data_IF_485091293674
#
_entry.id   IF_485091293674
#
_cell.length_a   1.000
_cell.length_b   1.000
_cell.length_c   1.000
_cell.angle_alpha   90.00
_cell.angle_beta   90.00
_cell.angle_gamma   90.00
#
_symmetry.space_group_name_H-M   'P 1'
#
loop_
_entity.id
_entity.type
_entity.pdbx_description
1 polymer ?
#
# COMPACT_ATOMS: atom_id res chain seq x y z
N UNK A 1 36.38 14.58 -5.70
CA UNK A 1 34.64 14.66 -5.76
C UNK A 1 33.89 13.61 -6.56
N UNK A 2 33.44 12.99 -5.16
CA UNK A 2 32.99 11.14 -6.09
C UNK A 2 31.59 11.57 -6.37
N UNK A 3 31.15 12.50 -7.02
CA UNK A 3 29.31 12.81 -7.28
C UNK A 3 29.49 11.02 -7.87
N UNK A 4 27.21 11.08 -7.46
CA UNK A 4 27.14 9.39 -8.13
C UNK A 4 27.57 7.84 -7.91
N UNK A 5 26.57 7.71 -7.07
CA UNK A 5 25.46 6.45 -7.29
C UNK A 5 24.59 6.86 -6.11
N UNK A 6 24.40 8.13 -5.51
CA UNK A 6 23.06 8.16 -4.60
C UNK A 6 21.92 7.59 -5.50
N UNK A 7 21.87 7.01 -6.35
CA UNK A 7 20.71 5.94 -6.79
C UNK A 7 19.65 5.57 -5.58
N UNK A 8 19.20 5.99 -4.91
CA UNK A 8 18.75 5.34 -3.84
C UNK A 8 17.58 4.20 -4.45
N UNK A 9 17.92 3.49 -4.26
CA UNK A 9 17.42 1.96 -5.08
C UNK A 9 16.65 1.59 -3.97
N UNK A 10 15.14 2.15 -4.87
CA UNK A 10 13.50 1.90 -4.70
C UNK A 10 13.63 0.33 -4.71
N UNK A 11 13.95 -0.20 -3.17
CA UNK A 11 14.03 -1.63 -3.09
C UNK A 11 12.61 -2.17 -2.53
N UNK A 12 12.35 -2.89 -1.93
CA UNK A 12 11.16 -3.67 -1.46
C UNK A 12 10.67 -3.30 -0.50
N UNK A 13 11.66 -2.52 0.41
CA UNK A 13 11.37 -2.37 2.04
C UNK A 13 10.91 -0.90 1.60
N UNK A 14 11.20 -0.39 0.64
CA UNK A 14 10.60 1.39 0.56
C UNK A 14 9.54 1.44 -0.26
N UNK A 15 8.97 0.31 -0.95
CA UNK A 15 7.74 0.00 -1.62
C UNK A 15 6.77 -0.76 -0.45
N UNK A 16 7.22 -1.38 0.56
CA UNK A 16 6.48 -1.75 1.83
C UNK A 16 5.86 -0.70 2.31
N UNK A 17 7.11 0.22 2.82
CA UNK A 17 6.67 1.58 3.62
C UNK A 17 5.53 1.85 2.85
N UNK A 18 5.40 2.68 1.81
CA UNK A 18 4.77 3.08 0.64
C UNK A 18 3.25 2.52 1.22
N UNK A 19 3.29 1.07 0.69
CA UNK A 19 2.18 0.83 0.83
C UNK A 19 0.99 0.89 2.25
N UNK A 20 2.05 0.74 3.07
CA UNK A 20 1.65 0.97 4.80
C UNK A 20 1.39 2.54 4.89
N UNK A 21 1.86 3.83 4.37
CA UNK A 21 1.33 4.61 4.42
C UNK A 21 0.37 5.22 3.92
N UNK A 22 0.11 4.09 2.39
CA UNK A 22 -1.53 4.53 1.71
C UNK A 22 -2.47 3.59 2.89
N UNK A 23 -2.02 2.65 3.03
CA UNK A 23 -3.43 1.68 3.85
C UNK A 23 -4.39 2.21 4.87
N UNK A 24 -2.85 3.31 5.78
CA UNK A 24 -3.42 4.69 6.73
C UNK A 24 -4.23 5.32 6.19
N UNK A 25 -4.62 5.65 4.76
CA UNK A 25 -5.32 6.78 4.53
C UNK A 25 -6.90 6.63 4.45
N UNK A 26 -8.30 7.49 4.98
CA UNK A 26 -8.99 6.69 4.64
C UNK A 26 -9.80 5.80 3.33
N UNK A 27 -8.83 6.06 2.38
CA UNK A 27 -9.08 5.42 1.08
C UNK A 27 -8.23 4.39 0.72
N UNK A 28 -7.44 4.20 1.84
CA UNK A 28 -6.40 2.98 1.64
C UNK A 28 -7.03 1.72 0.94
N UNK A 29 -8.20 1.41 1.06
CA UNK A 29 -8.90 0.32 0.57
C UNK A 29 -8.53 0.26 -0.99
N UNK A 30 -9.41 1.37 -1.22
CA UNK A 30 -9.23 1.70 -3.19
C UNK A 30 -7.90 2.25 -3.52
N UNK A 31 -7.41 2.68 -2.61
CA UNK A 31 -5.76 2.82 -3.06
C UNK A 31 -5.05 1.75 -2.94
N UNK A 32 -4.96 0.69 -2.26
CA UNK A 32 -4.31 -0.70 -2.64
C UNK A 32 -5.03 -1.19 -3.66
N UNK A 33 -6.47 -1.57 -3.58
CA UNK A 33 -6.71 -2.36 -4.21
C UNK A 33 -6.59 -2.02 -6.37
N UNK A 34 -6.50 -0.82 -6.28
CA UNK A 34 -5.87 0.10 -7.64
C UNK A 34 -4.35 -0.55 -7.97
N UNK A 35 -3.48 -0.15 -6.73
CA UNK A 35 -1.84 -0.72 -6.19
C UNK A 35 -2.05 -2.29 -7.05
N UNK A 36 -2.56 -2.98 -6.50
CA UNK A 36 -2.63 -4.16 -6.96
C UNK A 36 -3.33 -4.54 -8.81
N UNK A 37 -3.63 -3.24 -8.89
CA UNK A 37 -4.33 -3.53 -10.25
C UNK A 37 -3.57 -2.94 -11.66
N UNK A 38 -2.86 -1.71 -11.00
CA UNK A 38 -1.53 -1.23 -11.53
C UNK A 38 -0.66 -2.22 -11.27
N UNK A 39 -0.19 -2.95 -10.85
CA UNK A 39 1.10 -3.95 -10.64
C UNK A 39 0.61 -5.13 -11.27
N UNK A 40 -0.02 -5.71 -11.48
CA UNK A 40 -0.35 -6.96 -12.39
C UNK A 40 0.01 -6.22 -14.03
N UNK A 41 -0.37 -4.84 -14.48
CA UNK A 41 -0.02 -4.59 -15.85
C UNK A 41 1.72 -3.68 -15.88
N UNK A 42 2.54 -4.20 -14.44
CA UNK A 42 4.08 -3.60 -14.06
C UNK A 42 4.90 -4.78 -14.76
N UNK A 43 5.60 -4.81 -15.90
CA UNK A 43 6.70 -5.72 -16.24
C UNK A 43 7.94 -5.46 -15.73
N UNK A 44 8.27 -4.59 -15.15
CA UNK A 44 9.52 -4.18 -14.84
C UNK A 44 9.60 -3.77 -13.86
N UNK A 45 10.05 -4.43 -12.58
CA UNK A 45 10.30 -4.33 -11.41
C UNK A 45 11.42 -3.97 -10.55
N UNK A 46 12.37 -4.03 -11.35
CA UNK A 46 14.17 -3.48 -10.80
C UNK A 46 14.14 -4.21 -10.32
N UNK A 47 15.03 -3.39 -8.79
CA UNK A 47 15.32 -4.30 -7.22
C UNK A 47 13.99 -4.63 -6.31
N UNK A 48 13.10 -4.29 -6.61
CA UNK A 48 12.13 -5.04 -6.08
C UNK A 48 11.34 -6.52 -6.20
N UNK A 49 10.59 -6.49 -4.57
CA UNK A 49 10.88 -8.08 -5.13
C UNK A 49 9.05 -8.37 -5.09
N UNK A 50 8.52 -8.40 -6.26
CA UNK A 50 6.93 -8.15 -7.29
C UNK A 50 6.27 -9.37 -5.38
N UNK A 51 6.68 -10.40 -5.71
CA UNK A 51 5.95 -11.36 -4.49
C UNK A 51 5.52 -10.90 -3.52
N UNK A 52 7.13 -10.97 -2.95
CA UNK A 52 6.61 -9.99 -1.46
C UNK A 52 5.58 -8.75 -0.99
N UNK A 53 6.02 -8.05 -2.35
CA UNK A 53 5.19 -6.66 -2.08
C UNK A 53 3.64 -6.71 -2.57
N UNK A 54 3.36 -7.71 -3.50
CA UNK A 54 2.24 -7.90 -3.75
C UNK A 54 1.27 -8.74 -2.31
N UNK A 55 2.01 -9.65 -2.00
CA UNK A 55 1.74 -10.40 -0.65
C UNK A 55 1.07 -9.77 0.85
N UNK A 56 2.68 -8.52 0.58
CA UNK A 56 1.85 -7.61 1.64
C UNK A 56 1.08 -6.91 1.45
N UNK A 57 0.65 -5.98 0.20
CA UNK A 57 -0.25 -5.67 0.08
C UNK A 57 -1.98 -6.06 -0.16
N UNK A 58 -2.08 -6.98 -0.22
CA UNK A 58 -3.14 -8.11 0.18
C UNK A 58 -3.85 -8.22 1.62
N UNK A 59 -2.26 -8.39 2.27
CA UNK A 59 -2.30 -8.38 3.52
C UNK A 59 -2.90 -7.17 4.15
N UNK A 60 -2.45 -6.21 4.15
CA UNK A 60 -2.98 -4.99 4.51
C UNK A 60 -3.98 -4.45 3.88
N UNK A 61 -4.65 -5.00 2.73
CA UNK A 61 -6.45 -4.68 2.26
C UNK A 61 -7.30 -5.79 3.12
N UNK A 62 -6.70 -6.77 3.42
CA UNK A 62 -7.58 -8.06 4.51
C UNK A 62 -7.82 -7.43 5.75
N UNK A 63 -6.51 -6.79 6.46
CA UNK A 63 -6.44 -6.23 7.23
C UNK A 63 -7.22 -5.05 7.69
N UNK A 64 -7.03 -3.81 6.66
CA UNK A 64 -7.73 -2.57 7.04
C UNK A 64 -9.29 -2.89 6.68
N UNK A 65 -9.44 -4.17 6.11
CA UNK A 65 -11.48 -4.52 5.64
C UNK A 65 -11.71 -4.65 6.86
N UNK A 66 -11.07 -4.96 7.96
CA UNK A 66 -11.44 -5.29 9.81
C UNK A 66 -11.91 -3.83 10.34
N UNK A 67 -11.44 -2.96 9.98
CA UNK A 67 -11.16 -1.68 10.91
C UNK A 67 -12.69 -0.68 10.17
N UNK A 68 -13.46 -1.43 9.20
CA UNK A 68 -14.64 -0.41 9.08
C UNK A 68 -15.61 -0.79 9.84
N UNK A 69 -15.70 -1.44 10.58
CA UNK A 69 -16.95 -1.36 11.47
C UNK A 69 -17.47 0.02 12.27
N UNK A 70 -17.71 1.17 11.07
CA UNK A 70 -18.94 2.03 11.90
C UNK A 70 -19.16 2.58 12.76
N UNK A 71 -18.29 3.79 13.04
CA UNK A 71 -18.65 4.75 13.88
C UNK A 71 -20.36 5.93 12.57
N UNK A 72 -21.37 4.47 12.81
CA UNK A 72 -22.90 5.22 12.66
C UNK A 72 -23.45 6.09 13.90
N UNK A 73 -23.25 7.07 13.32
CA UNK A 73 -23.72 8.34 14.55
C UNK A 73 -25.23 7.46 14.97
N UNK A 74 -25.37 7.20 15.97
CA UNK A 74 -26.90 7.03 16.50
C UNK A 74 -27.17 8.68 16.98
N UNK A 75 -27.78 9.04 15.92
CA UNK A 75 -28.58 10.27 16.36
C UNK A 75 -29.83 9.62 16.76
N UNK A 76 -30.24 10.65 17.62
CA UNK A 76 -31.34 9.71 18.77
C UNK A 76 -32.61 10.42 18.04
N UNK A 77 -33.71 9.67 18.77
CA UNK A 77 -34.84 10.45 18.80
C UNK A 77 -35.33 10.54 20.82
N UNK A 78 -35.31 11.68 21.46
CA UNK A 78 -36.26 11.33 21.78
C UNK A 78 -37.46 11.13 22.05
#
# INVERSE_FOLDING_TARGET
MSALDTSATYGTFAEKAFLDEMARKRTGAALLSGYLAAAEKRTVWDAINKAEVLLYAQLLLNAGGAGETTCQSAAGPA
#
